data_IF_577354275544
#
_entry.id   IF_577354275544
#
_cell.length_a   1.000
_cell.length_b   1.000
_cell.length_c   1.000
_cell.angle_alpha   90.00
_cell.angle_beta   90.00
_cell.angle_gamma   90.00
#
_symmetry.space_group_name_H-M   'P 1'
#
loop_
_entity.id
_entity.type
_entity.pdbx_description
1 polymer ?
#
# COMPACT_ATOMS: atom_id res chain seq x y z
N UNK A 1 1.86 -15.44 33.78
CA UNK A 1 3.32 -15.99 33.41
C UNK A 1 4.07 -16.07 34.82
N UNK A 2 4.79 -17.31 34.79
CA UNK A 2 5.46 -17.93 35.55
C UNK A 2 7.03 -17.05 35.45
N UNK A 3 8.04 -17.40 35.89
CA UNK A 3 9.48 -16.74 36.14
C UNK A 3 10.37 -17.67 35.16
N UNK A 4 9.90 -19.05 34.49
CA UNK A 4 11.00 -19.49 33.64
C UNK A 4 10.21 -18.62 32.18
N UNK A 5 8.71 -18.62 31.76
CA UNK A 5 8.24 -18.37 30.72
C UNK A 5 8.79 -16.28 30.39
N UNK A 6 9.40 -15.75 31.61
CA UNK A 6 9.72 -14.25 31.89
C UNK A 6 10.82 -14.54 31.55
N UNK A 7 11.76 -15.53 32.22
CA UNK A 7 13.49 -15.08 31.47
C UNK A 7 13.30 -15.34 30.14
N UNK A 8 12.76 -16.20 29.50
CA UNK A 8 12.54 -17.14 28.66
C UNK A 8 12.74 -15.80 27.15
N UNK A 9 11.73 -15.28 27.80
CA UNK A 9 11.12 -13.81 26.88
C UNK A 9 12.38 -12.84 26.75
N UNK A 10 12.97 -12.49 28.00
CA UNK A 10 13.88 -11.29 28.10
C UNK A 10 15.38 -12.52 27.13
N UNK A 11 15.52 -13.47 27.37
CA UNK A 11 16.23 -14.31 26.48
C UNK A 11 16.20 -14.06 24.61
N UNK A 12 14.90 -14.32 25.02
CA UNK A 12 14.47 -13.74 23.50
C UNK A 12 14.65 -11.56 22.86
N UNK A 13 15.06 -11.46 23.58
CA UNK A 13 15.71 -9.91 23.27
C UNK A 13 14.56 -8.66 23.80
N UNK A 14 12.80 -8.97 24.45
CA UNK A 14 12.09 -8.62 24.79
C UNK A 14 12.82 -7.92 26.19
N UNK A 15 12.43 -6.36 25.92
CA UNK A 15 12.81 -6.02 27.51
C UNK A 15 12.05 -6.01 28.27
N UNK A 16 11.92 -5.68 29.97
CA UNK A 16 10.95 -6.07 31.37
C UNK A 16 9.90 -5.43 31.28
N UNK A 17 9.82 -3.89 30.09
CA UNK A 17 8.37 -3.05 29.91
C UNK A 17 7.52 -3.78 28.74
N UNK A 18 8.58 -4.10 27.82
CA UNK A 18 7.62 -4.58 26.52
C UNK A 18 6.85 -6.28 27.15
N UNK A 19 7.41 -6.89 28.28
CA UNK A 19 6.89 -7.99 28.95
C UNK A 19 5.55 -7.57 29.52
N UNK A 20 5.87 -6.43 30.28
CA UNK A 20 5.00 -5.93 31.93
C UNK A 20 3.76 -5.48 30.43
N UNK A 21 3.93 -4.63 29.13
CA UNK A 21 2.69 -4.19 28.87
C UNK A 21 1.93 -5.11 27.92
N UNK A 22 2.64 -5.83 27.57
CA UNK A 22 2.18 -7.20 26.58
C UNK A 22 1.16 -8.45 27.64
N UNK A 23 2.14 -8.26 28.92
CA UNK A 23 1.13 -8.99 29.59
C UNK A 23 -0.28 -8.56 30.23
N UNK A 24 0.03 -7.23 30.43
CA UNK A 24 -1.38 -6.20 30.72
C UNK A 24 -2.91 -6.46 29.90
N UNK A 25 -2.30 -7.13 28.26
CA UNK A 25 -3.25 -6.95 27.18
C UNK A 25 -3.12 -8.32 27.11
N UNK A 26 -2.88 -8.84 27.99
CA UNK A 26 -3.64 -10.60 27.74
C UNK A 26 -2.65 -11.17 26.80
N UNK A 27 -1.71 -10.74 26.62
CA UNK A 27 -0.57 -11.75 25.26
C UNK A 27 0.08 -12.57 26.10
N UNK A 28 -0.45 -14.10 25.51
CA UNK A 28 0.62 -15.28 25.99
C UNK A 28 1.93 -15.10 25.66
N UNK A 29 3.06 -16.45 25.66
CA UNK A 29 4.17 -16.10 25.54
C UNK A 29 4.40 -16.22 24.25
N UNK A 30 3.98 -17.15 23.96
CA UNK A 30 4.25 -17.25 22.17
C UNK A 30 3.69 -16.21 21.50
N UNK A 31 2.64 -15.49 21.61
CA UNK A 31 2.02 -14.14 21.29
C UNK A 31 3.24 -13.15 21.01
N UNK A 32 3.81 -12.91 22.37
CA UNK A 32 4.79 -12.26 22.44
C UNK A 32 6.26 -12.43 21.82
N UNK A 33 6.53 -13.79 21.76
CA UNK A 33 7.90 -14.07 20.77
C UNK A 33 7.01 -13.49 19.32
N UNK A 34 6.62 -13.72 18.37
CA UNK A 34 5.69 -13.90 17.31
C UNK A 34 6.07 -12.28 17.48
N UNK A 35 5.29 -11.70 17.90
CA UNK A 35 5.20 -10.42 17.63
C UNK A 35 6.63 -9.52 17.62
N UNK A 36 7.92 -10.20 18.58
CA UNK A 36 8.90 -10.00 18.41
C UNK A 36 9.69 -10.04 17.39
N UNK A 37 9.26 -11.34 17.12
CA UNK A 37 10.16 -12.01 15.17
C UNK A 37 9.89 -10.78 14.02
N UNK A 38 8.40 -10.52 14.24
CA UNK A 38 7.49 -9.68 13.41
C UNK A 38 8.13 -8.61 13.46
N UNK A 39 8.78 -7.31 14.72
CA UNK A 39 9.37 -6.11 14.54
C UNK A 39 10.57 -6.47 13.88
N UNK A 40 11.07 -7.16 14.31
CA UNK A 40 12.35 -7.62 13.94
C UNK A 40 12.68 -7.80 12.24
N UNK A 41 11.86 -8.67 11.65
CA UNK A 41 11.76 -8.83 10.20
C UNK A 41 11.72 -7.49 9.49
N UNK A 42 10.54 -6.68 10.13
CA UNK A 42 10.36 -5.28 9.66
C UNK A 42 11.34 -4.56 9.93
N UNK A 43 11.87 -4.64 10.82
CA UNK A 43 13.31 -3.72 10.85
C UNK A 43 14.32 -4.20 10.20
N UNK A 44 15.21 -5.19 9.97
CA UNK A 44 16.09 -5.91 9.29
C UNK A 44 15.22 -4.98 7.51
N UNK A 45 14.00 -5.41 7.33
CA UNK A 45 13.78 -5.05 5.67
C UNK A 45 13.89 -3.41 5.41
N UNK A 46 13.54 -2.21 6.30
CA UNK A 46 13.46 -0.81 6.48
C UNK A 46 15.15 -0.47 6.49
N UNK A 47 16.28 -1.33 7.14
CA UNK A 47 17.43 -1.28 7.30
C UNK A 47 17.98 -1.72 6.09
N UNK A 48 17.66 -2.53 5.81
CA UNK A 48 18.30 -3.59 4.41
C UNK A 48 18.18 -1.70 3.37
N UNK A 49 16.98 -1.57 3.46
CA UNK A 49 16.89 -0.22 1.93
C UNK A 49 16.52 0.78 2.85
N UNK A 50 17.73 1.34 3.39
CA UNK A 50 17.72 2.57 4.16
C UNK A 50 17.40 3.83 3.08
N UNK A 51 18.02 3.84 1.69
CA UNK A 51 18.19 4.66 0.87
C UNK A 51 16.12 5.10 0.09
N UNK A 52 15.71 3.67 -0.05
CA UNK A 52 14.64 3.57 -0.81
C UNK A 52 13.40 4.16 0.29
N UNK A 53 13.67 3.83 2.01
CA UNK A 53 12.65 4.13 2.86
C UNK A 53 13.03 5.21 3.06
N UNK A 54 14.09 6.23 2.96
CA UNK A 54 13.70 7.58 2.96
C UNK A 54 12.96 8.45 2.07
N UNK A 55 13.06 8.02 1.04
CA UNK A 55 11.89 8.35 -0.60
C UNK A 55 10.69 8.02 0.39
N UNK A 56 10.11 6.86 0.51
CA UNK A 56 9.08 6.24 1.18
C UNK A 56 8.69 7.13 2.44
N UNK A 57 9.32 7.54 3.32
CA UNK A 57 8.92 7.84 4.75
C UNK A 57 8.96 9.84 4.03
N UNK A 58 9.14 10.05 3.41
CA UNK A 58 8.80 11.30 2.92
C UNK A 58 7.57 11.69 1.69
N UNK A 59 7.12 10.23 0.93
CA UNK A 59 6.39 11.06 0.36
C UNK A 59 4.76 11.67 0.94
N UNK A 60 4.56 12.86 0.24
CA UNK A 60 3.57 13.72 1.02
C UNK A 60 3.82 15.06 2.01
N UNK A 61 5.20 14.93 2.18
CA UNK A 61 5.42 15.62 3.82
C UNK A 61 5.46 16.65 3.59
N UNK A 62 6.13 17.21 2.32
CA UNK A 62 6.12 18.57 1.84
C UNK A 62 5.26 19.04 1.81
N UNK A 63 4.86 21.03 1.67
CA UNK A 63 4.02 21.55 1.15
C UNK A 63 3.65 22.13 3.14
N UNK A 64 1.90 23.17 2.37
CA UNK A 64 1.49 23.38 3.70
C UNK A 64 0.24 22.36 4.36
N UNK A 65 0.43 21.31 4.55
CA UNK A 65 -0.13 20.40 4.57
C UNK A 65 -0.28 19.31 4.53
N UNK A 66 1.69 18.34 5.04
CA UNK A 66 1.84 16.90 5.25
C UNK A 66 1.38 16.42 5.94
N UNK A 67 1.28 14.89 5.42
CA UNK A 67 0.53 13.79 5.62
C UNK A 67 1.32 13.41 7.00
N UNK A 68 0.30 12.75 7.81
CA UNK A 68 0.74 12.23 9.10
C UNK A 68 0.17 10.90 8.99
N UNK A 69 1.30 10.30 8.19
CA UNK A 69 1.04 8.59 8.03
C UNK A 69 1.40 7.76 8.88
N UNK A 70 1.95 8.19 9.82
CA UNK A 70 3.17 7.18 10.69
C UNK A 70 3.34 8.11 12.49
N UNK A 71 2.14 7.80 13.07
CA UNK A 71 2.27 8.09 14.35
C UNK A 71 3.02 6.92 15.70
N UNK A 72 3.08 5.92 14.76
CA UNK A 72 3.47 5.02 15.99
C UNK A 72 4.66 3.37 14.90
N UNK A 73 5.78 2.81 15.57
CA UNK A 73 6.64 2.18 14.41
C UNK A 73 5.16 1.01 14.64
N UNK A 74 4.50 0.27 15.23
CA UNK A 74 3.77 -0.49 15.32
C UNK A 74 2.58 -0.38 13.67
N UNK A 75 2.66 0.87 12.86
CA UNK A 75 1.55 1.24 12.03
C UNK A 75 2.63 1.08 10.97
N UNK A 76 4.23 0.86 10.84
CA UNK A 76 5.12 1.25 9.85
C UNK A 76 4.37 0.00 8.63
N UNK A 77 4.48 -0.74 9.44
CA UNK A 77 4.89 -2.43 8.60
C UNK A 77 3.20 -1.98 7.71
N UNK A 78 1.84 -1.63 8.25
CA UNK A 78 0.56 -1.76 7.15
C UNK A 78 0.50 -1.01 6.39
N UNK A 79 1.49 0.23 6.67
CA UNK A 79 1.70 1.28 5.63
C UNK A 79 2.64 1.37 4.61
N UNK A 80 3.86 0.79 4.41
CA UNK A 80 4.91 0.21 3.08
C UNK A 80 4.99 -1.10 3.34
N UNK A 81 4.10 -1.89 3.54
CA UNK A 81 4.27 -3.77 3.38
C UNK A 81 4.81 -3.67 2.17
N UNK A 82 4.00 -2.98 0.90
CA UNK A 82 3.19 -3.25 -0.48
C UNK A 82 4.69 -2.50 -1.39
N UNK A 83 5.61 -2.06 -0.41
CA UNK A 83 7.05 -2.14 -1.22
C UNK A 83 8.00 -2.98 -0.90
N UNK A 84 7.67 -4.18 -0.62
CA UNK A 84 8.80 -5.04 -0.35
C UNK A 84 7.81 -6.38 -0.40
N UNK A 85 8.54 -6.81 -1.67
CA UNK A 85 7.49 -8.36 -2.54
C UNK A 85 7.21 -9.42 -1.64
N UNK A 86 8.38 -9.56 0.11
CA UNK A 86 8.34 -11.01 0.78
C UNK A 86 7.19 -10.54 1.58
N UNK A 87 6.52 -9.55 1.48
CA UNK A 87 5.45 -8.67 2.06
C UNK A 87 4.46 -8.67 1.72
N UNK A 88 4.34 -8.07 0.38
CA UNK A 88 3.01 -8.03 -0.19
C UNK A 88 2.32 -9.21 -0.73
N UNK A 89 2.98 -10.24 -0.96
CA UNK A 89 2.44 -11.69 -1.08
C UNK A 89 2.03 -12.26 0.14
N UNK A 90 2.77 -11.77 1.61
CA UNK A 90 2.21 -12.88 2.46
C UNK A 90 1.41 -11.74 3.08
N UNK A 91 1.26 -10.17 3.40
CA UNK A 91 -0.09 -10.04 4.17
C UNK A 91 -1.01 -9.31 2.91
N UNK A 92 -1.26 -9.77 1.61
CA UNK A 92 -2.11 -9.18 0.97
C UNK A 92 -2.63 -10.74 0.02
N UNK A 93 -2.39 -11.75 0.49
CA UNK A 93 -3.21 -13.12 -0.15
C UNK A 93 -4.59 -13.36 -0.31
N UNK A 94 -4.98 -12.36 0.12
CA UNK A 94 -6.52 -13.00 -0.17
C UNK A 94 -7.66 -11.20 0.25
N UNK A 95 -6.78 -10.19 0.27
CA UNK A 95 -7.41 -9.04 0.74
C UNK A 95 -6.99 -7.43 0.13
N UNK A 96 -7.40 -7.14 -0.75
CA UNK A 96 -7.50 -6.51 -2.17
C UNK A 96 -8.72 -5.26 -1.84
N UNK A 97 -8.55 -4.58 -0.86
CA UNK A 97 -9.08 -3.11 -0.90
C UNK A 97 -9.52 -2.53 -2.23
N UNK A 98 -10.59 -2.98 -2.95
CA UNK A 98 -10.96 -1.62 -4.30
C UNK A 98 -11.63 -0.77 -4.11
N UNK A 99 -11.86 0.46 -4.34
CA UNK A 99 -12.87 1.27 -4.40
C UNK A 99 -14.16 1.40 -4.12
N UNK A 100 -14.82 1.28 -3.46
CA UNK A 100 -16.68 1.17 -3.45
C UNK A 100 -17.44 0.95 -4.31
N UNK A 101 -16.67 1.47 -5.71
CA UNK A 101 -17.56 2.41 -7.20
C UNK A 101 -17.34 1.23 -7.78
N UNK A 102 -15.99 -0.11 -7.68
CA UNK A 102 -15.46 -0.82 -8.44
C UNK A 102 -15.83 -2.45 -7.89
N UNK A 103 -16.08 -2.82 -8.60
CA UNK A 103 -16.07 -4.30 -9.04
C UNK A 103 -14.69 -5.18 -9.17
N UNK A 104 -14.31 -6.11 -9.01
CA UNK A 104 -12.80 -6.85 -9.32
C UNK A 104 -12.60 -6.72 -10.97
N UNK A 105 -13.31 -7.43 -11.47
CA UNK A 105 -13.57 -7.75 -12.67
C UNK A 105 -13.61 -6.15 -13.60
N UNK A 106 -14.06 -5.44 -13.09
CA UNK A 106 -14.29 -3.73 -13.92
C UNK A 106 -12.78 -3.83 -13.65
N UNK A 107 -12.58 -3.35 -12.03
CA UNK A 107 -11.03 -3.24 -11.71
C UNK A 107 -9.66 -4.19 -12.99
N UNK A 108 -9.60 -5.31 -12.75
CA UNK A 108 -9.01 -5.73 -13.80
C UNK A 108 -9.29 -5.32 -15.48
N UNK A 109 -10.60 -4.88 -15.48
CA UNK A 109 -10.61 -4.40 -16.94
C UNK A 109 -9.53 -2.99 -17.48
N UNK A 110 -9.85 -2.22 -16.20
CA UNK A 110 -9.25 -1.08 -15.71
C UNK A 110 -7.70 -1.43 -16.21
N UNK A 111 -7.21 -2.37 -15.26
CA UNK A 111 -5.42 -2.61 -15.61
C UNK A 111 -5.21 -2.91 -16.89
N UNK A 112 -5.87 -3.89 -17.54
CA UNK A 112 -5.60 -3.88 -18.37
C UNK A 112 -5.03 -3.60 -19.88
N UNK A 113 -6.22 -2.70 -19.95
CA UNK A 113 -5.96 -1.25 -20.69
C UNK A 113 -4.92 0.29 -20.17
N UNK A 114 -4.78 0.03 -18.89
CA UNK A 114 -4.04 0.71 -18.46
C UNK A 114 -2.44 0.50 -18.51
N UNK A 115 -2.45 -0.38 -18.73
CA UNK A 115 -0.90 -1.50 -18.51
C UNK A 115 -0.52 -0.95 -20.16
N UNK A 116 -1.42 -0.98 -21.09
CA UNK A 116 -1.00 -0.60 -22.24
C UNK A 116 -0.41 0.64 -22.38
N UNK A 117 -1.15 1.46 -21.97
CA UNK A 117 -0.53 2.93 -22.06
C UNK A 117 0.39 3.28 -21.05
N UNK A 118 0.68 2.48 -20.27
CA UNK A 118 1.28 2.91 -18.67
C UNK A 118 3.08 2.49 -19.48
N UNK A 119 3.63 4.20 -19.28
CA UNK A 119 4.94 4.56 -19.62
C UNK A 119 5.82 4.97 -17.92
N UNK A 120 6.61 4.19 -17.80
CA UNK A 120 7.40 4.94 -16.60
C UNK A 120 8.50 6.25 -16.54
N UNK A 121 8.85 5.85 -17.62
CA UNK A 121 9.35 7.40 -18.35
C UNK A 121 8.61 9.01 -18.18
N UNK A 122 7.52 8.70 -17.65
CA UNK A 122 6.98 10.16 -18.04
C UNK A 122 6.99 10.71 -16.46
N UNK A 123 6.69 12.09 -16.26
CA UNK A 123 6.15 13.14 -15.33
C UNK A 123 5.28 12.52 -15.25
N UNK A 124 5.13 13.40 -13.87
CA UNK A 124 3.52 13.22 -13.41
C UNK A 124 2.34 13.89 -13.73
N UNK A 125 2.57 15.31 -14.57
CA UNK A 125 1.63 15.76 -15.39
C UNK A 125 1.59 15.03 -16.60
N UNK A 126 2.07 14.85 -16.89
CA UNK A 126 1.94 13.53 -18.47
C UNK A 126 1.61 12.13 -17.75
N UNK A 127 1.85 11.45 -17.09
CA UNK A 127 1.29 10.56 -16.43
C UNK A 127 -0.56 10.54 -16.13
N UNK A 128 -0.33 11.58 -15.15
CA UNK A 128 -1.74 11.76 -15.10
C UNK A 128 -2.58 12.10 -16.21
N UNK A 129 -1.85 12.53 -17.35
CA UNK A 129 -2.47 13.04 -18.60
C UNK A 129 -3.18 11.34 -19.47
N UNK A 130 -1.97 10.70 -19.05
CA UNK A 130 -2.19 9.21 -19.77
C UNK A 130 -3.53 8.79 -19.02
N UNK A 131 -3.42 8.83 -17.85
CA UNK A 131 -4.49 8.14 -17.09
C UNK A 131 -5.44 9.28 -17.31
N UNK A 132 -6.02 10.04 -17.48
CA UNK A 132 -6.97 10.45 -18.03
C UNK A 132 -7.73 10.05 -19.47
N UNK A 133 -6.68 10.25 -20.18
CA UNK A 133 -7.05 9.96 -21.94
C UNK A 133 -7.35 7.93 -21.42
N UNK A 134 -7.02 6.88 -21.25
CA UNK A 134 -7.14 5.75 -20.52
C UNK A 134 -8.83 5.59 -19.96
N UNK A 135 -9.22 6.52 -19.07
CA UNK A 135 -10.09 6.85 -18.60
C UNK A 135 -11.17 7.56 -19.30
N UNK A 136 -11.28 7.77 -20.13
CA UNK A 136 -11.96 8.40 -21.34
C UNK A 136 -12.47 7.25 -22.15
N UNK A 137 -10.99 6.54 -22.72
CA UNK A 137 -11.43 5.42 -23.48
C UNK A 137 -12.57 4.33 -22.77
N UNK A 138 -12.38 3.85 -21.31
CA UNK A 138 -13.24 2.80 -20.95
C UNK A 138 -14.67 3.85 -20.30
N UNK A 139 -14.90 4.72 -20.70
CA UNK A 139 -16.16 5.98 -20.41
C UNK A 139 -16.36 6.04 -18.94
N UNK A 140 -15.34 6.51 -18.12
CA UNK A 140 -15.05 7.11 -17.07
C UNK A 140 -14.82 8.54 -17.43
N UNK A 141 -15.42 9.67 -16.24
CA UNK A 141 -15.35 10.94 -16.42
C UNK A 141 -14.01 11.57 -16.05
N UNK A 142 -13.36 12.43 -16.66
CA UNK A 142 -12.52 13.33 -15.88
C UNK A 142 -12.72 14.46 -15.60
N UNK A 143 -13.74 14.80 -15.43
CA UNK A 143 -14.22 16.56 -15.33
C UNK A 143 -15.31 16.62 -14.34
N UNK A 144 -15.20 16.51 -12.95
CA UNK A 144 -15.89 16.64 -11.57
C UNK A 144 -17.54 17.01 -11.80
N UNK A 145 -17.61 18.18 -12.49
CA UNK A 145 -18.77 19.11 -12.61
C UNK A 145 -19.54 18.45 -13.72
N UNK A 146 -19.29 17.76 -15.06
CA UNK A 146 -19.62 17.53 -15.81
C UNK A 146 -20.52 16.02 -15.27
N UNK A 147 -19.80 15.10 -14.59
CA UNK A 147 -19.31 14.01 -13.84
C UNK A 147 -21.13 14.15 -12.94
N UNK A 148 -21.16 15.15 -12.32
CA UNK A 148 -21.83 15.89 -11.47
C UNK A 148 -23.58 15.84 -11.98
N UNK A 149 -23.55 16.37 -12.89
CA UNK A 149 -24.35 17.10 -14.03
C UNK A 149 -25.25 15.88 -14.47
N UNK A 150 -23.99 15.07 -15.17
CA UNK A 150 -24.35 13.65 -15.93
C UNK A 150 -24.63 12.58 -15.39
N UNK A 151 -24.51 11.61 -14.25
CA UNK A 151 -23.78 10.73 -13.73
C UNK A 151 -24.20 9.56 -14.66
N UNK A 152 -25.10 9.38 -15.41
CA UNK A 152 -25.60 7.91 -15.74
C UNK A 152 -24.73 7.84 -17.58
N UNK A 153 -24.31 9.13 -17.89
CA UNK A 153 -23.15 9.22 -19.05
C UNK A 153 -22.25 8.15 -18.46
N UNK A 154 -21.62 8.14 -17.47
CA UNK A 154 -20.41 7.50 -17.13
C UNK A 154 -20.58 6.36 -16.42
N UNK A 155 -19.36 5.32 -16.32
CA UNK A 155 -19.25 4.71 -15.39
C UNK A 155 -18.66 4.74 -14.07
N UNK A 156 -18.10 6.75 -14.13
CA UNK A 156 -17.36 6.71 -12.70
C UNK A 156 -16.76 7.86 -13.02
N UNK A 157 -15.75 8.26 -11.82
CA UNK A 157 -14.44 9.09 -12.05
C UNK A 157 -13.57 8.56 -12.55
N UNK A 158 -12.14 9.63 -13.08
CA UNK A 158 -10.58 8.80 -13.60
C UNK A 158 -10.46 8.60 -12.03
N UNK A 159 -11.00 9.02 -10.56
CA UNK A 159 -10.46 8.67 -9.29
C UNK A 159 -10.95 7.21 -9.19
N UNK A 160 -12.11 6.75 -9.80
CA UNK A 160 -12.13 4.96 -9.80
C UNK A 160 -10.96 5.02 -10.91
N UNK A 161 -10.23 5.01 -11.68
CA UNK A 161 -9.83 4.38 -12.62
C UNK A 161 -8.02 4.30 -11.79
N UNK A 162 -7.56 5.53 -11.51
CA UNK A 162 -6.62 5.66 -10.25
C UNK A 162 -6.84 4.55 -9.03
N UNK A 163 -8.13 4.61 -8.46
CA UNK A 163 -8.30 3.89 -7.24
C UNK A 163 -7.77 1.95 -7.72
N UNK A 164 -7.99 1.73 -8.92
CA UNK A 164 -7.89 0.58 -9.49
C UNK A 164 -6.60 -0.04 -9.62
N UNK A 165 -5.58 1.41 -9.91
CA UNK A 165 -4.30 0.98 -10.41
C UNK A 165 -3.47 1.00 -8.60
N UNK A 166 -3.97 2.02 -8.39
CA UNK A 166 -3.72 1.93 -6.60
C UNK A 166 -4.06 0.64 -6.28
N UNK A 167 -4.92 0.06 -6.15
CA UNK A 167 -5.22 -1.43 -5.50
C UNK A 167 -4.81 -2.56 -6.02
N UNK A 168 -4.54 -2.20 -7.66
CA UNK A 168 -3.33 -3.44 -7.72
C UNK A 168 -2.04 -3.39 -7.36
N UNK A 169 -1.58 -2.32 -7.20
CA UNK A 169 -0.18 -2.53 -6.77
C UNK A 169 0.48 -1.98 -4.85
N UNK A 170 -0.93 -2.15 -4.79
CA UNK A 170 -0.93 -1.78 -2.79
C UNK A 170 -1.85 -2.40 -2.33
N UNK A 171 -2.56 -3.08 -3.06
CA UNK A 171 -3.61 -4.06 -2.59
C UNK A 171 -4.78 -2.88 -1.30
N UNK A 172 -4.71 -1.59 -0.84
CA UNK A 172 -5.17 -0.69 -0.46
C UNK A 172 -5.98 0.60 -1.16
N UNK A 173 -6.80 0.76 -0.68
CA UNK A 173 -7.96 1.58 -0.95
C UNK A 173 -7.24 3.18 -1.67
N UNK A 174 -6.65 3.44 0.25
CA UNK A 174 -6.07 4.60 0.38
C UNK A 174 -4.12 4.55 0.50
N UNK A 175 -3.53 5.18 0.18
CA UNK A 175 -2.35 5.10 0.08
C UNK A 175 -1.64 6.67 0.05
N UNK A 176 -0.71 7.47 -0.02
CA UNK A 176 0.04 8.70 0.00
C UNK A 176 0.15 8.50 -1.74
N UNK A 177 1.00 9.19 -2.28
CA UNK A 177 0.73 10.02 -3.83
C UNK A 177 0.86 9.13 -4.56
N UNK A 178 0.18 8.07 -5.48
CA UNK A 178 0.03 7.02 -5.87
C UNK A 178 1.42 7.02 -7.51
N UNK A 179 1.50 8.17 -8.20
CA UNK A 179 2.56 8.38 -9.17
C UNK A 179 4.03 8.25 -8.04
N UNK A 180 4.76 8.77 -7.38
CA UNK A 180 5.67 8.78 -6.28
C UNK A 180 5.55 7.56 -5.88
N UNK A 181 4.80 6.41 -5.46
CA UNK A 181 4.39 5.19 -5.02
C UNK A 181 5.62 4.41 -6.22
N UNK A 182 4.66 4.38 -7.45
CA UNK A 182 4.78 3.83 -8.75
C UNK A 182 6.36 3.81 -9.04
N UNK A 183 6.90 5.60 -9.06
CA UNK A 183 8.57 5.81 -9.00
C UNK A 183 9.68 5.11 -8.13
N UNK A 184 9.15 5.06 -6.80
CA UNK A 184 10.18 4.23 -5.77
C UNK A 184 9.75 2.38 -6.33
N UNK A 185 9.03 2.23 -6.20
CA UNK A 185 8.70 0.81 -6.89
C UNK A 185 9.26 0.16 -8.03
N UNK A 186 9.91 1.00 -9.09
CA UNK A 186 10.28 1.08 -10.05
C UNK A 186 9.35 0.25 -11.40
N UNK A 187 9.76 0.00 -12.67
CA UNK A 187 8.54 -0.09 -13.67
C UNK A 187 8.37 -1.66 -13.60
N UNK A 188 9.77 -2.23 -13.22
CA UNK A 188 9.68 -3.83 -12.85
C UNK A 188 8.64 -4.13 -11.84
N UNK A 189 8.95 -4.13 -11.10
CA UNK A 189 7.93 -3.95 -9.82
C UNK A 189 6.27 -4.08 -10.04
N UNK A 190 6.28 -2.85 -10.72
CA UNK A 190 5.05 -2.24 -11.19
C UNK A 190 4.28 -3.38 -11.91
N UNK A 191 5.31 -3.59 -12.94
CA UNK A 191 4.58 -4.58 -14.38
C UNK A 191 4.23 -5.79 -13.60
N UNK A 192 4.66 -6.44 -12.73
CA UNK A 192 4.51 -7.72 -11.67
C UNK A 192 3.15 -7.71 -11.15
N UNK A 193 3.36 -6.69 -10.26
CA UNK A 193 1.59 -6.15 -9.66
C UNK A 193 0.74 -6.14 -10.79
N UNK A 194 0.92 -5.63 -11.19
CA UNK A 194 -0.25 -5.79 -12.59
C UNK A 194 -0.30 -7.03 -12.94
N UNK A 195 0.48 -8.13 -13.51
CA UNK A 195 0.28 -9.29 -13.67
C UNK A 195 -0.17 -10.08 -12.46
N UNK A 196 -0.12 -10.38 -10.99
CA UNK A 196 -0.46 -10.49 -10.12
C UNK A 196 -1.45 -10.18 -9.95
N UNK A 197 -2.15 -8.58 -9.91
CA UNK A 197 -3.62 -8.31 -9.68
C UNK A 197 -4.30 -9.24 -10.87
N UNK A 198 -4.40 -9.27 -12.12
CA UNK A 198 -5.04 -9.73 -13.06
C UNK A 198 -5.37 -11.40 -13.37
N UNK A 199 -4.15 -11.92 -12.40
CA UNK A 199 -4.46 -13.21 -12.33
C UNK A 199 -5.61 -13.80 -11.05
N UNK A 200 -5.79 -12.83 -9.90
CA UNK A 200 -6.48 -13.01 -8.77
C UNK A 200 -7.89 -13.03 -9.56
#
# INVERSE_FOLDING_TARGET
>A
MNKQDHDELLNQGLTQKEIDSLTQKGFTKEEMIQAKEYDKEMYDLVTSKEAMMKEVFNIDKEGPKPRKDFAKWDEVREKIFYFFDELFDKETANDVELPKTLELEEAKRIIEAYEKAYNFNTDKDTWFSDLKEVAVELGYATDRKKYKKNPEEYKGMVSDVAGAVRAALTHRANTPDLYTIMQIMGEEAVRERFKKFLSL
#
